data_IF_198296446072
#
_entry.id   IF_198296446072
#
_cell.length_a   1.000
_cell.length_b   1.000
_cell.length_c   1.000
_cell.angle_alpha   90.00
_cell.angle_beta   90.00
_cell.angle_gamma   90.00
#
_symmetry.space_group_name_H-M   'P 1'
#
loop_
_entity.id
_entity.type
_entity.pdbx_description
1 polymer ?
#
# COMPACT_ATOMS: atom_id res chain seq x y z
N UNK A 1 23.26 -7.14 3.48
CA UNK A 1 23.59 -6.52 4.34
C UNK A 1 21.52 -5.86 4.63
N UNK A 2 22.06 -5.73 5.79
CA UNK A 2 20.29 -4.72 6.57
C UNK A 2 19.73 -4.10 5.51
N UNK A 3 18.65 -4.07 4.89
CA UNK A 3 17.79 -3.43 4.04
C UNK A 3 17.64 -2.04 4.78
N UNK A 4 17.17 -1.79 6.06
CA UNK A 4 17.30 -0.47 7.08
C UNK A 4 18.19 -0.90 8.19
N UNK A 5 19.11 0.13 8.39
CA UNK A 5 19.95 0.49 9.71
C UNK A 5 19.31 0.70 10.79
N UNK A 6 19.17 0.35 12.16
CA UNK A 6 18.28 0.76 13.62
C UNK A 6 18.17 1.72 13.47
N UNK A 7 19.20 2.55 13.60
CA UNK A 7 19.56 3.85 13.70
C UNK A 7 18.58 4.71 13.13
N UNK A 8 18.38 4.54 11.25
CA UNK A 8 17.37 5.41 10.65
C UNK A 8 15.83 4.84 11.29
N UNK A 9 15.55 3.80 11.90
CA UNK A 9 14.29 3.47 12.48
C UNK A 9 13.95 4.08 13.75
N UNK A 10 15.11 4.14 14.41
CA UNK A 10 14.98 5.09 15.79
C UNK A 10 14.40 6.18 15.51
N UNK A 11 15.58 7.52 14.46
CA UNK A 11 15.16 8.55 14.13
C UNK A 11 13.48 8.80 13.74
N UNK A 12 13.08 8.01 12.60
CA UNK A 12 12.43 7.91 12.27
C UNK A 12 11.16 7.56 13.40
N UNK A 13 11.07 7.43 14.42
CA UNK A 13 10.29 7.08 15.18
C UNK A 13 9.47 5.62 15.28
N UNK A 14 9.83 4.81 14.52
CA UNK A 14 9.20 3.86 14.50
C UNK A 14 9.05 3.33 15.78
N UNK A 15 9.68 2.82 16.20
CA UNK A 15 9.87 2.13 17.87
C UNK A 15 8.31 2.96 18.76
N UNK A 16 7.88 3.83 18.85
CA UNK A 16 6.43 4.54 19.34
C UNK A 16 5.16 3.92 18.96
N UNK A 17 5.12 2.99 19.66
CA UNK A 17 3.59 2.13 19.70
C UNK A 17 2.25 3.52 20.30
N UNK A 18 1.48 2.59 20.73
CA UNK A 18 0.06 3.30 20.98
C UNK A 18 0.18 3.56 22.86
N UNK A 19 -1.00 3.86 23.33
CA UNK A 19 -1.08 4.25 24.58
C UNK A 19 -1.79 2.54 25.40
N UNK A 20 -0.91 2.23 26.40
CA UNK A 20 -0.77 1.16 27.09
C UNK A 20 -2.66 0.33 27.42
N UNK A 21 -3.11 1.37 27.21
CA UNK A 21 -4.68 0.84 27.43
C UNK A 21 -5.29 0.36 26.32
N UNK A 22 -4.50 0.89 24.82
CA UNK A 22 -5.29 0.43 23.50
C UNK A 22 -4.84 -0.98 23.23
N UNK A 23 -3.40 -1.44 23.68
CA UNK A 23 -3.19 -2.15 23.14
C UNK A 23 -3.82 -3.45 22.78
N UNK A 24 -3.24 -4.36 21.58
CA UNK A 24 -3.16 -5.74 21.73
C UNK A 24 -2.40 -6.88 21.91
N UNK A 25 -3.12 -7.73 22.86
CA UNK A 25 -1.93 -8.50 23.72
C UNK A 25 -1.36 -9.77 22.92
N UNK A 26 -1.96 -9.76 21.43
CA UNK A 26 -1.37 -10.31 20.93
C UNK A 26 -0.27 -9.95 20.14
N UNK A 27 0.52 -8.19 20.37
CA UNK A 27 1.28 -7.77 20.21
C UNK A 27 2.81 -7.79 20.95
N UNK A 28 2.03 -8.58 21.88
CA UNK A 28 2.99 -8.93 23.44
C UNK A 28 4.49 -8.90 22.95
N UNK A 29 4.57 -9.95 21.87
CA UNK A 29 5.90 -10.39 21.31
C UNK A 29 6.80 -9.52 20.65
N UNK A 30 5.95 -8.69 20.24
CA UNK A 30 6.64 -7.31 19.62
C UNK A 30 6.89 -5.71 20.31
N UNK A 31 6.64 -6.19 21.51
CA UNK A 31 6.63 -4.92 22.70
C UNK A 31 8.25 -5.62 23.32
N UNK A 32 8.76 -4.26 23.11
CA UNK A 32 10.41 -4.36 23.89
C UNK A 32 10.06 -3.66 25.61
N UNK A 33 8.94 -2.66 25.74
CA UNK A 33 9.26 -2.17 27.09
C UNK A 33 8.13 -1.33 26.99
N UNK A 34 6.94 -0.95 28.33
CA UNK A 34 6.02 0.31 28.07
C UNK A 34 7.39 1.64 28.56
N UNK A 35 6.92 2.72 28.59
CA UNK A 35 7.80 3.97 28.71
C UNK A 35 6.26 5.24 28.78
N UNK A 36 6.25 5.92 30.07
CA UNK A 36 5.03 7.14 30.22
C UNK A 36 3.81 6.62 29.76
N UNK A 37 3.50 5.15 29.90
CA UNK A 37 2.22 5.05 29.71
C UNK A 37 1.93 4.56 27.78
N UNK A 38 3.08 4.74 27.12
CA UNK A 38 3.04 4.35 25.93
C UNK A 38 3.99 2.95 25.73
N UNK A 39 3.62 1.95 24.68
CA UNK A 39 4.50 0.97 24.81
C UNK A 39 5.44 1.07 23.56
N UNK A 40 6.54 0.50 23.81
CA UNK A 40 7.87 0.53 22.75
C UNK A 40 8.15 -0.49 22.15
N UNK A 41 7.95 -0.63 20.57
CA UNK A 41 8.07 -1.76 19.67
C UNK A 41 9.81 -2.32 19.97
N UNK A 42 9.72 -3.21 19.91
CA UNK A 42 11.31 -3.97 19.30
C UNK A 42 11.76 -3.89 18.08
N UNK A 43 12.45 -2.89 18.02
CA UNK A 43 13.01 -2.61 16.69
C UNK A 43 14.05 -3.46 15.95
N UNK A 44 14.64 -4.59 16.86
CA UNK A 44 15.45 -6.02 16.69
C UNK A 44 14.87 -6.65 16.14
N UNK A 45 13.34 -6.72 16.08
CA UNK A 45 12.03 -7.63 15.86
C UNK A 45 11.87 -6.72 14.57
N UNK A 46 11.51 -6.26 14.44
CA UNK A 46 11.52 -4.58 13.11
C UNK A 46 12.14 -5.11 12.11
N UNK A 47 13.22 -4.90 12.30
CA UNK A 47 14.30 -4.97 11.55
C UNK A 47 14.62 -6.16 10.50
N UNK A 48 14.47 -7.64 11.78
CA UNK A 48 14.15 -8.99 10.66
C UNK A 48 12.53 -9.38 9.82
N UNK A 49 11.54 -8.81 10.27
CA UNK A 49 10.38 -8.65 10.14
C UNK A 49 10.18 -7.97 9.02
N UNK A 50 10.85 -6.97 8.60
CA UNK A 50 10.98 -5.83 7.71
C UNK A 50 11.90 -6.34 6.17
N UNK A 51 13.18 -7.30 6.81
CA UNK A 51 14.02 -7.79 5.77
C UNK A 51 12.86 -9.29 5.45
N UNK A 52 12.18 -9.57 5.48
CA UNK A 52 11.45 -10.91 5.16
C UNK A 52 10.35 -10.23 4.41
N UNK A 53 9.98 -9.21 5.07
CA UNK A 53 8.63 -8.37 3.98
C UNK A 53 9.47 -7.94 2.62
N UNK A 54 10.63 -6.99 2.88
CA UNK A 54 11.17 -7.00 1.79
C UNK A 54 11.60 -8.18 0.59
N UNK A 55 11.61 -9.47 0.82
CA UNK A 55 12.48 -10.50 0.16
C UNK A 55 11.25 -11.20 -0.03
N UNK A 56 10.24 -11.16 0.22
CA UNK A 56 8.68 -11.53 -0.51
C UNK A 56 8.06 -10.23 -1.25
N UNK A 57 8.34 -8.86 -0.89
CA UNK A 57 8.02 -8.52 -2.34
C UNK A 57 8.97 -7.59 -3.49
N UNK A 58 9.93 -8.02 -3.17
CA UNK A 58 10.96 -8.11 -4.12
C UNK A 58 10.70 -9.60 -5.54
N UNK A 59 10.61 -10.56 -4.53
CA UNK A 59 9.95 -12.30 -5.24
C UNK A 59 8.93 -11.66 -6.13
N UNK A 60 7.59 -11.29 -5.69
CA UNK A 60 6.58 -10.88 -5.72
C UNK A 60 7.08 -10.17 -7.57
N UNK A 61 7.93 -8.85 -7.29
CA UNK A 61 8.06 -8.19 -8.11
C UNK A 61 9.37 -8.84 -9.36
N UNK A 62 9.64 -9.71 -9.37
CA UNK A 62 10.25 -10.62 -9.90
C UNK A 62 9.43 -11.43 -10.74
N UNK A 63 8.47 -12.29 -10.32
CA UNK A 63 7.44 -12.80 -10.61
C UNK A 63 6.65 -12.12 -11.66
N UNK A 64 6.93 -10.54 -11.69
CA UNK A 64 6.27 -9.86 -12.17
C UNK A 64 4.46 -9.40 -11.64
N UNK A 65 4.21 -9.89 -10.59
CA UNK A 65 3.09 -9.31 -10.00
C UNK A 65 3.10 -8.27 -9.91
N UNK A 66 1.86 -7.52 -9.13
CA UNK A 66 1.56 -5.84 -8.63
C UNK A 66 1.62 -6.04 -7.21
N UNK A 67 2.17 -5.02 -6.79
CA UNK A 67 2.23 -4.63 -5.26
C UNK A 67 0.69 -3.76 -5.15
N UNK A 68 -0.62 -3.71 -4.26
CA UNK A 68 -1.36 -2.58 -3.97
C UNK A 68 -0.96 -1.86 -2.47
N UNK A 69 -0.54 -0.81 -2.56
CA UNK A 69 -0.09 0.43 -1.67
C UNK A 69 -1.55 0.81 -0.89
N UNK A 70 -2.01 0.53 0.27
CA UNK A 70 -3.61 0.72 0.74
C UNK A 70 -2.86 1.81 2.16
N UNK A 71 -3.13 2.87 2.44
CA UNK A 71 -3.21 3.90 3.52
C UNK A 71 -4.09 5.15 3.68
N UNK A 72 -5.10 4.64 3.97
CA UNK A 72 -6.18 5.98 3.79
C UNK A 72 -5.98 7.14 4.85
N UNK A 73 -5.31 6.63 6.14
CA UNK A 73 -5.09 7.39 7.39
C UNK A 73 -4.00 8.80 6.92
N UNK A 74 -4.24 10.39 7.49
CA UNK A 74 -4.16 11.58 7.17
C UNK A 74 -2.51 11.31 6.74
N UNK A 75 -1.55 10.86 7.87
CA UNK A 75 -0.63 10.39 8.03
C UNK A 75 0.42 9.63 6.62
N UNK A 76 -0.41 8.48 6.22
CA UNK A 76 0.08 8.02 5.40
C UNK A 76 -0.16 8.20 3.69
N UNK A 77 -1.15 8.75 3.49
CA UNK A 77 -2.15 9.09 2.13
C UNK A 77 -0.84 9.90 1.07
N UNK A 78 0.20 10.87 1.46
CA UNK A 78 1.45 11.49 0.86
C UNK A 78 2.32 10.28 0.76
N UNK A 79 2.62 9.60 1.44
CA UNK A 79 3.94 8.29 1.43
C UNK A 79 3.21 7.45 0.16
N UNK A 80 2.31 6.77 0.57
CA UNK A 80 1.53 5.79 -0.41
C UNK A 80 1.87 5.94 -1.88
N UNK A 81 0.95 7.72 -2.04
CA UNK A 81 0.92 7.70 -3.48
C UNK A 81 2.48 8.05 -3.64
N UNK A 82 2.78 9.06 -3.29
CA UNK A 82 4.14 9.27 -3.58
C UNK A 82 5.14 7.96 -3.85
N UNK A 83 5.41 6.89 -2.87
CA UNK A 83 6.26 5.96 -2.86
C UNK A 83 5.74 4.37 -4.28
N UNK A 84 4.08 4.80 -4.05
CA UNK A 84 3.59 3.83 -5.15
C UNK A 84 3.89 4.44 -6.93
N UNK A 85 3.56 5.37 -7.02
CA UNK A 85 4.18 6.18 -8.37
C UNK A 85 5.26 6.10 -8.54
N UNK A 86 6.53 6.38 -7.91
CA UNK A 86 8.36 5.83 -7.74
C UNK A 86 8.43 4.38 -8.21
N UNK A 87 7.62 3.77 -7.65
CA UNK A 87 7.74 2.52 -7.82
C UNK A 87 6.83 2.01 -9.21
N UNK A 88 6.20 2.86 -9.59
CA UNK A 88 4.90 2.47 -11.09
C UNK A 88 4.15 1.50 -10.29
N UNK A 89 3.62 1.20 -9.32
CA UNK A 89 2.39 0.36 -8.30
C UNK A 89 1.63 1.12 -8.37
N UNK A 90 0.27 0.76 -7.78
CA UNK A 90 -1.18 0.83 -7.76
C UNK A 90 -1.61 1.37 -6.43
N UNK A 91 -2.10 2.38 -5.89
CA UNK A 91 -2.48 2.65 -4.75
C UNK A 91 -4.10 3.10 -4.31
N UNK A 92 -4.67 3.24 -3.25
CA UNK A 92 -5.06 3.43 -2.52
C UNK A 92 -5.49 4.13 -1.30
N UNK A 93 -5.20 5.84 -1.21
CA UNK A 93 -5.30 6.73 0.19
C UNK A 93 -6.27 7.38 0.18
N UNK A 94 -7.10 7.40 -0.29
CA UNK A 94 -8.40 8.53 0.09
C UNK A 94 -9.44 7.55 0.83
N UNK A 95 -9.77 6.60 0.31
CA UNK A 95 -10.80 6.11 1.29
C UNK A 95 -10.91 3.99 0.32
N UNK A 96 -11.08 3.40 0.95
CA UNK A 96 -11.39 2.01 0.49
C UNK A 96 -12.68 2.09 0.12
N UNK A 97 -12.92 1.74 -1.39
CA UNK A 97 -14.27 1.45 -1.54
C UNK A 97 -14.56 -0.14 -1.22
N UNK A 98 -16.36 -0.27 -0.81
CA UNK A 98 -16.44 -1.90 -0.46
C UNK A 98 -16.25 -2.66 -1.81
N UNK A 99 -15.64 -3.51 -2.20
CA UNK A 99 -15.70 -4.70 -3.20
C UNK A 99 -14.51 -4.48 -4.46
N UNK A 100 -13.27 -3.45 -4.10
CA UNK A 100 -12.77 -3.18 -4.83
C UNK A 100 -11.45 -4.36 -5.27
N UNK A 101 -11.65 -5.17 -4.43
CA UNK A 101 -10.85 -6.55 -4.44
C UNK A 101 -12.18 -7.36 -5.15
N UNK A 102 -12.21 -8.12 -4.69
CA UNK A 102 -14.19 -8.92 -4.34
C UNK A 102 -15.27 -8.86 -5.44
N UNK A 103 -15.12 -7.87 -5.86
CA UNK A 103 -15.96 -6.97 -6.89
C UNK A 103 -15.30 -6.24 -8.22
N UNK A 104 -14.20 -7.14 -8.37
CA UNK A 104 -13.26 -6.06 -9.12
C UNK A 104 -13.77 -5.70 -10.44
N UNK A 105 -14.79 -7.02 -11.03
CA UNK A 105 -15.17 -6.23 -12.41
C UNK A 105 -15.82 -4.89 -12.28
N UNK A 106 -16.81 -4.76 -10.97
CA UNK A 106 -17.86 -3.87 -11.18
C UNK A 106 -16.66 -2.37 -11.41
N UNK A 107 -15.67 -2.08 -9.74
CA UNK A 107 -14.81 -1.57 -9.70
C UNK A 107 -14.01 -1.29 -11.27
N UNK A 108 -13.77 -2.01 -12.09
CA UNK A 108 -13.31 -1.66 -13.21
C UNK A 108 -14.30 -0.97 -14.10
N UNK A 109 -15.63 -1.36 -14.48
CA UNK A 109 -16.20 -0.35 -14.94
C UNK A 109 -16.59 0.92 -14.61
N UNK A 110 -16.45 1.16 -13.15
CA UNK A 110 -16.04 2.94 -12.70
C UNK A 110 -15.19 3.31 -13.43
N UNK A 111 -13.84 2.77 -13.20
CA UNK A 111 -12.83 3.22 -13.74
C UNK A 111 -12.80 3.51 -15.30
N UNK A 112 -13.37 2.49 -15.93
CA UNK A 112 -14.00 2.78 -17.49
C UNK A 112 -14.95 3.93 -17.48
N UNK A 113 -16.12 3.89 -16.47
CA UNK A 113 -16.68 5.27 -16.71
C UNK A 113 -15.78 7.06 -16.34
N UNK A 114 -14.77 6.82 -15.57
CA UNK A 114 -13.73 7.80 -15.79
C UNK A 114 -13.25 7.97 -16.65
N UNK A 115 -12.70 7.13 -17.08
CA UNK A 115 -11.94 7.33 -18.52
C UNK A 115 -12.79 7.79 -19.87
N UNK A 116 -13.77 7.23 -19.79
CA UNK A 116 -15.14 7.88 -20.74
C UNK A 116 -15.49 9.32 -20.61
N UNK A 117 -15.48 9.77 -19.55
CA UNK A 117 -15.57 10.91 -18.96
C UNK A 117 -14.44 12.13 -19.15
N UNK A 118 -13.38 11.53 -19.01
CA UNK A 118 -11.91 12.00 -19.22
C UNK A 118 -11.97 12.37 -21.18
N UNK A 119 -12.49 11.57 -21.76
CA UNK A 119 -11.77 11.37 -23.08
C UNK A 119 -13.40 12.12 -23.92
N UNK A 120 -14.47 12.56 -23.10
CA UNK A 120 -15.62 13.47 -23.26
C UNK A 120 -15.51 14.72 -22.92
N UNK A 121 -14.21 15.28 -22.13
CA UNK A 121 -13.59 16.47 -21.43
C UNK A 121 -12.82 16.95 -22.45
N UNK A 122 -11.81 15.95 -23.40
CA UNK A 122 -10.94 16.28 -24.09
C UNK A 122 -10.87 16.39 -25.35
N UNK A 123 -12.11 15.61 -26.30
CA UNK A 123 -12.96 15.61 -26.94
C UNK A 123 -14.07 16.91 -27.23
N UNK A 124 -14.01 17.74 -26.45
CA UNK A 124 -14.89 19.06 -26.46
C UNK A 124 -16.31 18.93 -26.49
N UNK A 125 -16.77 17.07 -26.06
CA UNK A 125 -18.19 17.10 -26.06
C UNK A 125 -19.25 18.00 -24.61
N UNK A 126 -18.19 18.48 -23.69
CA UNK A 126 -18.55 18.90 -23.07
C UNK A 126 -19.17 20.12 -23.33
N UNK A 127 -18.65 20.81 -24.37
CA UNK A 127 -18.87 22.70 -24.79
C UNK A 127 -20.34 22.68 -25.69
N UNK A 128 -20.51 20.86 -25.58
CA UNK A 128 -22.32 21.01 -26.65
C UNK A 128 -23.01 20.62 -25.32
N UNK A 129 -22.77 20.62 -24.14
CA UNK A 129 -23.83 19.81 -23.38
C UNK A 129 -23.95 21.58 -22.10
N UNK A 130 -25.91 21.08 -21.78
CA UNK A 130 -26.09 21.75 -20.98
C UNK A 130 -25.12 22.33 -19.46
N UNK A 131 -24.99 23.59 -19.47
CA UNK A 131 -23.70 23.74 -17.83
C UNK A 131 -24.40 22.59 -16.92
N UNK A 132 -25.42 22.52 -16.45
CA UNK A 132 -25.78 22.22 -14.94
C UNK A 132 -25.31 20.66 -15.27
N UNK A 133 -25.36 19.75 -16.91
CA UNK A 133 -25.02 17.88 -16.77
C UNK A 133 -22.97 18.41 -16.78
N UNK A 134 -22.16 19.80 -17.41
CA UNK A 134 -20.98 19.47 -17.56
C UNK A 134 -20.42 19.67 -15.95
N UNK A 135 -21.06 20.25 -14.97
CA UNK A 135 -20.86 20.65 -13.89
C UNK A 135 -21.23 19.07 -12.92
N UNK A 136 -21.98 18.40 -12.76
CA UNK A 136 -22.29 17.47 -12.60
C UNK A 136 -21.29 15.71 -13.15
N UNK A 137 -21.10 15.97 -14.62
CA UNK A 137 -19.83 15.30 -14.75
C UNK A 137 -18.23 15.73 -14.64
N UNK A 138 -18.00 16.95 -14.76
CA UNK A 138 -16.96 17.29 -13.64
C UNK A 138 -16.66 16.94 -12.05
N UNK A 139 -17.92 17.35 -11.47
CA UNK A 139 -18.02 16.85 -9.75
C UNK A 139 -18.01 14.76 -9.88
N UNK A 140 -18.29 14.32 -10.92
CA UNK A 140 -18.28 12.89 -11.09
C UNK A 140 -16.68 12.34 -11.34
N UNK A 141 -15.88 13.14 -11.90
CA UNK A 141 -14.63 12.77 -12.63
C UNK A 141 -13.81 13.40 -11.32
N UNK A 142 -14.11 14.85 -10.58
CA UNK A 142 -13.39 14.57 -9.56
C UNK A 142 -13.46 13.36 -8.42
N UNK A 143 -14.50 13.11 -8.02
CA UNK A 143 -14.84 12.12 -7.14
C UNK A 143 -14.33 10.42 -7.73
N UNK A 144 -14.49 9.99 -9.02
CA UNK A 144 -13.59 9.02 -9.44
C UNK A 144 -12.28 9.39 -9.11
N UNK A 145 -11.54 9.83 -9.46
CA UNK A 145 -10.38 10.12 -9.54
C UNK A 145 -9.69 10.05 -7.85
N UNK A 146 -10.53 10.89 -7.12
CA UNK A 146 -10.08 10.63 -5.95
C UNK A 146 -9.82 9.25 -5.22
N UNK A 147 -10.77 8.37 -5.67
CA UNK A 147 -11.24 7.60 -4.71
C UNK A 147 -10.28 6.04 -5.58
N UNK A 148 -10.56 6.19 -7.49
CA UNK A 148 -10.19 4.94 -8.22
C UNK A 148 -8.72 5.52 -8.96
N UNK A 149 -7.61 6.81 -8.60
CA UNK A 149 -6.90 7.77 -9.65
C UNK A 149 -6.12 6.90 -9.52
N UNK A 150 -5.44 5.90 -7.97
CA UNK A 150 -4.14 5.10 -8.20
C UNK A 150 -4.84 3.60 -8.35
N UNK A 151 -5.61 3.55 -9.21
CA UNK A 151 -5.83 2.17 -9.45
C UNK A 151 -6.95 2.22 -10.98
N UNK A 152 -6.48 3.20 -11.70
CA UNK A 152 -7.06 3.06 -13.43
C UNK A 152 -6.51 2.51 -13.91
N UNK A 153 -5.03 1.85 -13.78
CA UNK A 153 -4.40 1.20 -14.92
C UNK A 153 -4.10 0.04 -14.34
N UNK A 154 -4.66 -0.54 -12.91
CA UNK A 154 -4.75 -2.12 -12.69
C UNK A 154 -5.79 -2.67 -13.09
N UNK A 155 -5.32 -3.68 -14.09
CA UNK A 155 -6.04 -4.68 -15.04
C UNK A 155 -6.44 -6.23 -14.16
N UNK A 156 -5.51 -6.63 -13.45
CA UNK A 156 -5.96 -7.62 -12.59
C UNK A 156 -5.58 -7.03 -11.05
N UNK A 157 -6.07 -8.57 -10.37
CA UNK A 157 -5.56 -8.73 -9.33
C UNK A 157 -4.45 -8.14 -8.56
N UNK A 158 -3.97 -7.31 -7.95
CA UNK A 158 -2.44 -7.68 -7.04
C UNK A 158 -2.57 -8.83 -6.87
N UNK A 159 -1.05 -9.05 -6.72
CA UNK A 159 -0.18 -10.22 -6.00
C UNK A 159 -0.32 -10.41 -4.59
N UNK A 160 -0.37 -8.84 -3.91
CA UNK A 160 -0.18 -8.66 -2.50
C UNK A 160 -0.71 -7.35 -1.96
N UNK A 161 -1.05 -6.88 -1.43
CA UNK A 161 -1.66 -5.61 -0.41
C UNK A 161 -0.20 -5.61 0.51
N UNK A 162 -0.10 -3.87 0.45
CA UNK A 162 1.05 -3.34 1.35
C UNK A 162 -0.27 -2.32 2.15
N UNK A 163 -0.03 -2.76 3.36
CA UNK A 163 -1.44 -1.67 3.97
C UNK A 163 -0.73 -0.88 5.52
N UNK A 164 -1.36 0.40 5.54
CA UNK A 164 -0.68 1.16 6.69
C UNK A 164 -2.21 1.01 7.53
N UNK A 165 -1.62 0.65 8.96
CA UNK A 165 -3.09 0.68 10.11
C UNK A 165 -3.94 0.03 9.54
N UNK A 166 -3.63 -1.58 9.99
CA UNK A 166 -5.01 -2.67 9.46
C UNK A 166 -5.83 -2.87 10.16
N UNK A 167 -6.08 -1.83 11.37
CA UNK A 167 -7.40 -1.75 12.33
C UNK A 167 -8.28 -0.88 11.36
N UNK A 168 -7.54 0.17 10.88
CA UNK A 168 -8.53 0.93 9.65
C UNK A 168 -8.94 0.64 8.14
N UNK A 169 -7.85 0.11 8.19
CA UNK A 169 -8.38 -0.88 6.63
C UNK A 169 -8.87 -2.40 6.40
N UNK A 170 -9.85 -2.30 7.58
CA UNK A 170 -10.19 -3.47 7.84
C UNK A 170 -10.83 -4.57 6.76
N UNK A 171 -11.78 -3.65 6.00
CA UNK A 171 -12.81 -3.80 4.51
C UNK A 171 -11.73 -4.49 3.53
N UNK A 172 -10.32 -3.78 3.55
CA UNK A 172 -9.54 -3.94 2.54
C UNK A 172 -8.69 -5.81 3.15
N UNK A 173 -8.33 -5.78 4.55
CA UNK A 173 -7.55 -7.03 4.34
C UNK A 173 -9.31 -8.24 4.69
N UNK A 174 -10.20 -7.91 5.12
CA UNK A 174 -10.98 -9.08 4.83
C UNK A 174 -11.14 -9.11 3.26
N UNK A 175 -11.22 -8.17 2.79
CA UNK A 175 -11.38 -8.38 1.11
C UNK A 175 -9.94 -9.27 0.07
N UNK A 176 -8.78 -9.22 0.93
CA UNK A 176 -7.74 -9.40 0.75
C UNK A 176 -7.48 -11.07 1.07
N UNK A 177 -7.83 -11.25 2.51
CA UNK A 177 -8.11 -12.98 2.65
C UNK A 177 -8.58 -13.49 2.08
N UNK A 178 -10.14 -12.83 1.65
CA UNK A 178 -11.50 -13.58 0.87
C UNK A 178 -10.49 -14.16 -0.28
N UNK A 179 -9.98 -13.03 -0.48
CA UNK A 179 -9.37 -13.97 -1.88
C UNK A 179 -8.20 -14.75 -1.55
N UNK A 180 -7.37 -15.06 -1.00
CA UNK A 180 -6.40 -15.34 -0.87
C UNK A 180 -4.77 -14.72 -1.11
N UNK A 181 -4.94 -13.49 -1.18
CA UNK A 181 -4.10 -12.43 -1.44
C UNK A 181 -3.36 -12.31 -0.04
N UNK A 182 -1.94 -12.34 -0.29
CA UNK A 182 -0.74 -11.88 0.49
C UNK A 182 -1.01 -10.49 1.24
N UNK A 183 -0.72 -10.32 2.06
CA UNK A 183 -0.84 -8.80 2.73
C UNK A 183 0.60 -8.75 3.60
N UNK A 184 1.65 -7.23 3.44
CA UNK A 184 2.14 -7.08 4.45
C UNK A 184 1.56 -6.17 5.13
N UNK A 185 2.04 -5.69 6.07
CA UNK A 185 1.69 -4.36 6.77
C UNK A 185 2.33 -3.53 7.97
N UNK A 186 2.04 -2.37 8.13
CA UNK A 186 2.72 -1.92 9.05
C UNK A 186 1.70 -2.37 9.97
N UNK A 187 2.25 -2.51 11.52
CA UNK A 187 1.29 -3.13 12.87
C UNK A 187 1.75 -2.43 13.68
N UNK A 188 1.02 -1.75 13.96
CA UNK A 188 1.14 -1.34 15.23
C UNK A 188 0.68 -1.52 16.85
N UNK A 189 1.06 -1.29 17.91
CA UNK A 189 0.63 -1.74 19.22
C UNK A 189 -0.98 -2.16 19.62
N UNK A 190 -1.65 -1.30 18.65
CA UNK A 190 -2.79 -1.85 18.84
C UNK A 190 -3.82 -2.49 17.71
N UNK A 191 -3.19 -3.06 17.25
CA UNK A 191 -3.69 -4.10 15.95
C UNK A 191 -3.45 -5.58 16.52
N UNK A 192 -4.38 -6.44 15.27
CA UNK A 192 -4.05 -8.03 15.20
C UNK A 192 -3.02 -8.19 14.50
N UNK A 193 -2.29 -9.76 14.80
CA UNK A 193 -1.06 -9.46 14.41
C UNK A 193 -1.23 -10.75 12.90
N UNK A 194 -2.32 -11.64 13.82
CA UNK A 194 -2.46 -12.97 13.39
C UNK A 194 -3.23 -12.79 12.25
N UNK A 195 -4.09 -11.51 11.30
CA UNK A 195 -4.48 -11.08 10.08
C UNK A 195 -3.40 -10.98 8.99
N UNK A 196 -1.91 -10.70 9.28
CA UNK A 196 -1.33 -10.14 8.20
C UNK A 196 -0.20 -11.72 8.28
N UNK A 197 0.18 -11.56 7.43
CA UNK A 197 0.89 -12.58 6.93
C UNK A 197 2.47 -12.12 6.78
N UNK A 198 2.84 -10.82 6.74
CA UNK A 198 4.05 -10.23 6.70
C UNK A 198 3.77 -9.01 7.47
N UNK A 199 4.00 -9.28 8.82
CA UNK A 199 3.91 -8.33 10.02
C UNK A 199 4.94 -7.29 10.15
N UNK A 200 4.99 -6.01 9.51
CA UNK A 200 5.79 -5.04 10.42
C UNK A 200 5.73 -4.44 11.37
N UNK A 201 6.50 -4.82 12.32
CA UNK A 201 5.96 -4.18 13.88
C UNK A 201 6.49 -2.50 13.50
N UNK A 202 5.77 -1.65 14.09
CA UNK A 202 5.93 -0.49 13.40
C UNK A 202 4.95 0.74 14.05
N UNK A 203 5.54 1.95 14.24
CA UNK A 203 4.09 2.94 14.64
C UNK A 203 4.01 3.52 12.89
N UNK A 204 2.48 3.22 13.30
CA UNK A 204 1.09 3.85 11.96
C UNK A 204 1.16 5.09 11.87
N UNK A 205 1.40 5.82 12.88
CA UNK A 205 0.87 7.64 12.94
C UNK A 205 1.93 8.44 12.92
N UNK A 206 3.17 8.21 12.61
CA UNK A 206 4.53 8.92 12.15
C UNK A 206 4.51 9.07 10.52
N UNK A 207 4.75 10.36 10.15
CA UNK A 207 4.52 10.25 8.54
C UNK A 207 6.21 9.95 8.46
N UNK A 208 7.01 9.92 8.97
CA UNK A 208 8.55 9.70 8.96
C UNK A 208 8.85 7.91 9.18
N UNK A 209 8.23 7.23 9.79
CA UNK A 209 7.94 6.14 9.87
C UNK A 209 7.08 5.12 9.07
N UNK A 210 5.85 5.59 8.22
CA UNK A 210 5.11 5.34 7.65
C UNK A 210 6.12 5.74 5.90
N UNK A 211 6.62 6.80 6.09
CA UNK A 211 7.19 6.77 4.64
C UNK A 211 8.67 6.50 4.38
N UNK A 212 9.52 6.01 5.63
CA UNK A 212 10.48 5.25 5.63
C UNK A 212 10.13 3.21 5.50
N UNK A 213 9.11 2.91 5.63
CA UNK A 213 8.56 1.80 5.91
C UNK A 213 7.85 1.82 4.14
N UNK A 214 7.30 2.65 3.46
CA UNK A 214 7.04 2.45 2.17
C UNK A 214 8.21 2.84 1.03
N UNK A 215 8.97 3.40 1.98
CA UNK A 215 10.12 3.90 0.81
C UNK A 215 10.90 2.19 0.70
N UNK A 216 11.09 1.63 1.23
CA UNK A 216 11.95 0.51 1.65
C UNK A 216 10.83 -0.64 0.38
N UNK A 217 9.58 -0.76 0.93
CA UNK A 217 8.79 -1.19 0.34
C UNK A 217 8.77 -1.57 -1.58
N UNK A 218 8.93 -0.07 -1.99
CA UNK A 218 8.82 0.71 -3.30
C UNK A 218 10.70 0.00 -3.79
N UNK A 219 11.35 0.12 -2.96
CA UNK A 219 12.66 -0.53 -3.45
C UNK A 219 13.01 -1.56 -3.57
N UNK A 220 12.37 -2.30 -2.78
CA UNK A 220 11.77 -4.02 -3.18
C UNK A 220 11.50 -4.44 -4.56
N UNK A 221 10.61 -3.41 -4.74
CA UNK A 221 9.83 -3.68 -6.39
C UNK A 221 10.77 -3.28 -7.21
N UNK A 222 11.47 -2.17 -7.19
CA UNK A 222 12.39 -1.35 -8.20
C UNK A 222 13.46 -2.62 -8.26
N UNK A 223 13.87 -2.85 -7.25
CA UNK A 223 14.90 -4.40 -7.26
C UNK A 223 14.68 -5.40 -7.91
N UNK A 224 13.35 -6.02 -8.13
CA UNK A 224 12.60 -7.02 -8.11
C UNK A 224 12.78 -6.93 -9.82
N UNK A 225 12.67 -5.50 -10.28
CA UNK A 225 11.87 -5.45 -11.91
C UNK A 225 13.13 -5.18 -12.54
N UNK A 226 14.55 -4.71 -11.65
CA UNK A 226 15.70 -4.88 -12.52
C UNK A 226 16.44 -5.97 -12.59
N UNK A 227 16.47 -7.12 -11.48
CA UNK A 227 16.39 -8.74 -11.78
C UNK A 227 15.77 -9.34 -12.79
N UNK A 228 14.67 -8.95 -13.02
CA UNK A 228 13.88 -9.65 -14.15
C UNK A 228 14.37 -9.13 -15.60
N UNK A 229 14.67 -7.45 -15.89
CA UNK A 229 14.90 -7.20 -16.82
C UNK A 229 16.35 -7.87 -16.92
N UNK A 230 17.20 -8.18 -16.11
CA UNK A 230 18.55 -8.71 -16.51
C UNK A 230 18.71 -10.34 -16.95
N UNK A 231 17.32 -10.86 -16.22
CA UNK A 231 17.43 -12.24 -16.79
C UNK A 231 16.97 -12.39 -17.66
N UNK A 232 15.82 -11.59 -18.40
CA UNK A 232 15.31 -11.81 -20.01
C UNK A 232 16.34 -11.33 -20.81
N UNK A 233 17.11 -10.30 -20.48
CA UNK A 233 18.29 -9.99 -21.59
C UNK A 233 19.62 -11.07 -21.42
N UNK A 234 19.65 -11.71 -20.30
CA UNK A 234 20.63 -13.08 -20.26
C UNK A 234 20.30 -14.13 -21.19
N UNK A 235 18.71 -14.21 -20.93
CA UNK A 235 18.61 -15.65 -21.83
C UNK A 235 17.72 -15.06 -23.64
N UNK A 236 17.73 -13.62 -24.13
CA UNK A 236 18.11 -13.54 -25.44
C UNK A 236 19.20 -13.58 -25.88
N UNK A 237 20.47 -13.53 -24.70
CA UNK A 237 21.96 -13.20 -25.48
C UNK A 237 22.45 -15.10 -25.35
N UNK A 238 21.61 -15.89 -25.12
CA UNK A 238 21.67 -17.17 -25.30
C UNK A 238 21.27 -18.20 -25.63
N UNK A 239 20.62 -17.76 -26.72
CA UNK A 239 18.99 -17.91 -27.79
C UNK A 239 19.77 -17.41 -28.71
N UNK A 240 20.72 -16.41 -29.23
CA UNK A 240 20.97 -16.04 -30.56
C UNK A 240 22.05 -16.58 -31.00
#
# INVERSE_FOLDING_TARGET
MAVVSMKQLLEAGVHFGHKTRRWNPKMATYIYTERNGIYIVDLQKTVKKLEEAYNFVRQLSENGQSLLFVGTKKQAQDAIREEAQRCGMFYVNARWLGGMLTNFKTMRGRVDRLNQLKKMQEDGTFDMLPKKEVMKHMGEIAKLEKYLGGVVDMKRLPGALFVVDPRKERNAINEARKLNIPIVAIVDTNCDPDEIDYVIPGNDDAIRAIRLISSVMANAIQEGKQGADADEKAEEKTEG
#
